data_IF_124159878099
#
_entry.id   IF_124159878099
#
_cell.length_a   1.000
_cell.length_b   1.000
_cell.length_c   1.000
_cell.angle_alpha   90.00
_cell.angle_beta   90.00
_cell.angle_gamma   90.00
#
_symmetry.space_group_name_H-M   'P 1'
#
loop_
_entity.id
_entity.type
_entity.pdbx_description
1 polymer ?
#
# COMPACT_ATOMS: atom_id res chain seq x y z
N UNK A 1 -8.53 -11.49 -4.65
CA UNK A 1 -9.96 -9.98 -4.53
C UNK A 1 -8.84 -8.62 -4.76
N UNK A 2 -8.87 -7.70 -5.09
CA UNK A 2 -7.97 -6.48 -4.67
C UNK A 2 -8.28 -5.98 -3.30
N UNK A 3 -7.30 -5.46 -2.80
CA UNK A 3 -7.93 -5.28 -1.53
C UNK A 3 -7.13 -4.09 -1.44
N UNK A 4 -7.56 -2.91 -1.14
CA UNK A 4 -7.18 -1.66 -0.79
C UNK A 4 -6.68 -1.05 0.66
N UNK A 5 -5.62 -0.94 0.93
CA UNK A 5 -5.54 -0.70 2.32
C UNK A 5 -4.70 0.64 2.67
N UNK A 6 -5.14 1.15 4.07
CA UNK A 6 -5.06 2.75 4.46
C UNK A 6 -4.20 2.65 5.44
N UNK A 7 -3.64 3.25 5.78
CA UNK A 7 -2.94 3.81 6.71
C UNK A 7 -2.26 5.40 7.25
N UNK A 8 -2.87 5.68 8.25
CA UNK A 8 -2.35 7.26 8.65
C UNK A 8 -0.75 7.46 8.37
N UNK A 9 -0.49 8.04 7.49
CA UNK A 9 1.16 8.23 7.68
C UNK A 9 1.73 8.97 9.29
N UNK A 10 2.40 8.44 9.58
CA UNK A 10 3.12 9.05 11.02
C UNK A 10 4.79 8.75 10.70
N UNK A 11 5.46 10.05 10.83
CA UNK A 11 6.86 10.17 11.06
C UNK A 11 7.63 8.95 12.16
N UNK A 12 6.28 8.90 12.98
CA UNK A 12 7.15 8.22 14.21
C UNK A 12 6.14 6.75 13.95
N UNK A 13 6.63 5.58 13.72
CA UNK A 13 6.15 4.68 13.76
C UNK A 13 6.83 3.46 15.02
N UNK A 14 5.83 2.73 15.52
CA UNK A 14 6.39 1.51 15.91
C UNK A 14 6.68 0.16 15.62
N UNK A 15 7.99 -0.41 16.09
CA UNK A 15 8.06 -1.89 15.88
C UNK A 15 6.74 -2.76 15.15
N UNK A 16 6.23 -2.56 16.52
CA UNK A 16 4.64 -3.37 16.86
C UNK A 16 3.83 -2.98 15.19
N UNK A 17 3.82 -1.72 14.73
CA UNK A 17 3.10 -1.42 14.04
C UNK A 17 4.04 -1.80 12.36
N UNK A 18 5.16 -1.29 12.13
CA UNK A 18 5.33 -2.13 10.85
C UNK A 18 5.56 -3.50 11.03
N UNK A 19 5.70 -4.15 12.13
CA UNK A 19 5.44 -5.71 12.18
C UNK A 19 4.18 -6.44 11.51
N UNK A 20 2.90 -5.51 11.77
CA UNK A 20 1.31 -5.56 11.75
C UNK A 20 1.51 -5.54 10.14
N UNK A 21 1.86 -4.82 9.93
CA UNK A 21 1.54 -4.39 8.59
C UNK A 21 2.46 -5.19 7.21
N UNK A 22 3.64 -5.78 7.73
CA UNK A 22 4.09 -7.07 7.18
C UNK A 22 3.20 -8.15 7.41
N UNK A 23 2.50 -8.83 8.37
CA UNK A 23 1.76 -9.54 8.62
C UNK A 23 0.59 -9.52 7.93
N UNK A 24 -0.09 -8.46 7.86
CA UNK A 24 -0.90 -8.53 6.89
C UNK A 24 -0.86 -8.51 5.41
N UNK A 25 0.15 -8.08 5.29
CA UNK A 25 0.76 -8.07 3.69
C UNK A 25 0.84 -9.82 3.58
N UNK A 26 1.41 -10.52 4.31
CA UNK A 26 1.54 -11.68 4.19
C UNK A 26 -0.02 -12.08 3.80
N UNK A 27 -0.54 -12.17 4.97
CA UNK A 27 -1.99 -12.94 4.96
C UNK A 27 -2.80 -12.66 4.18
N UNK A 28 -2.60 -11.56 3.19
CA UNK A 28 -3.22 -11.26 2.11
C UNK A 28 -3.04 -12.37 1.14
N UNK A 29 -1.75 -12.24 0.57
CA UNK A 29 -0.98 -12.65 -0.52
C UNK A 29 -1.29 -14.46 0.42
N UNK A 30 -1.29 -15.19 1.05
CA UNK A 30 -1.35 -16.25 1.67
C UNK A 30 -2.99 -16.74 1.13
N UNK A 31 -3.69 -15.68 1.32
CA UNK A 31 -5.56 -15.95 1.08
C UNK A 31 -5.93 -15.64 -0.45
N UNK A 32 -4.86 -15.33 -1.29
CA UNK A 32 -4.58 -14.58 -2.77
C UNK A 32 -5.42 -13.56 -3.08
N UNK A 33 -5.27 -12.76 -2.21
CA UNK A 33 -5.69 -11.57 -1.87
C UNK A 33 -4.30 -10.50 -3.07
N UNK A 34 -4.75 -9.75 -3.58
CA UNK A 34 -3.75 -8.49 -4.85
C UNK A 34 -3.60 -7.22 -3.75
N UNK A 35 -3.07 -6.84 -3.04
CA UNK A 35 -3.01 -5.39 -2.83
C UNK A 35 -2.74 -4.10 -3.17
N UNK A 36 -3.72 -3.34 -3.38
CA UNK A 36 -4.14 -1.76 -3.63
C UNK A 36 -3.44 -0.81 -3.13
N UNK A 37 -2.53 -0.10 -2.90
CA UNK A 37 -2.36 1.15 -2.27
C UNK A 37 -1.36 2.16 -2.96
N UNK A 38 -1.35 3.28 -2.01
CA UNK A 38 -0.70 4.32 -2.64
C UNK A 38 1.23 4.45 -2.83
N UNK A 39 1.08 3.34 -3.61
CA UNK A 39 2.91 3.01 -4.26
C UNK A 39 3.88 3.14 -3.36
N UNK A 40 3.72 4.08 -1.85
CA UNK A 40 5.03 4.11 -0.90
C UNK A 40 5.47 2.82 -0.65
N UNK A 41 6.61 3.02 -0.60
CA UNK A 41 7.89 2.06 -0.03
C UNK A 41 8.57 1.93 1.70
N UNK A 42 8.11 3.31 2.27
CA UNK A 42 8.41 3.12 3.72
C UNK A 42 7.15 3.33 4.44
N UNK A 43 7.87 3.04 5.85
CA UNK A 43 6.72 2.89 6.97
C UNK A 43 5.51 1.72 6.81
N UNK A 44 4.36 1.76 7.57
CA UNK A 44 4.00 0.74 7.65
C UNK A 44 3.47 0.13 6.08
N UNK A 45 3.06 0.93 5.34
CA UNK A 45 2.21 0.60 3.94
C UNK A 45 3.68 -0.08 3.43
N UNK A 46 4.88 0.11 3.19
CA UNK A 46 5.74 -0.16 2.76
C UNK A 46 5.84 -1.22 3.27
N UNK A 47 6.03 -1.68 4.22
CA UNK A 47 5.74 -2.75 5.23
C UNK A 47 4.88 -3.82 4.93
N UNK A 48 3.57 -3.26 4.42
CA UNK A 48 2.86 -4.16 3.97
C UNK A 48 2.82 -4.95 2.82
N UNK A 49 3.74 -3.93 1.38
CA UNK A 49 3.54 -4.06 0.31
C UNK A 49 4.86 -5.20 0.13
N UNK A 50 6.00 -5.31 1.25
CA UNK A 50 6.91 -6.27 1.12
C UNK A 50 6.13 -7.18 1.70
N UNK A 51 5.39 -7.51 3.01
CA UNK A 51 4.51 -8.57 2.73
C UNK A 51 3.70 -9.72 2.33
N UNK A 52 3.00 -8.46 1.27
CA UNK A 52 2.29 -9.45 0.19
C UNK A 52 3.41 -9.83 -0.96
N UNK A 53 4.60 -9.21 -1.49
CA UNK A 53 5.79 -9.97 -2.06
C UNK A 53 6.35 -10.91 -1.61
N UNK A 54 6.35 -10.87 -0.12
CA UNK A 54 7.28 -12.27 0.36
C UNK A 54 6.79 -13.60 -0.10
N UNK A 55 5.58 -13.55 0.47
CA UNK A 55 4.73 -14.29 -0.51
C UNK A 55 4.23 -14.88 -1.82
N UNK A 56 4.65 -14.00 -2.36
CA UNK A 56 4.58 -14.23 -4.12
C UNK A 56 3.33 -13.44 -4.67
N UNK A 57 2.55 -12.31 -4.05
CA UNK A 57 1.41 -11.82 -4.03
C UNK A 57 1.80 -10.74 -5.19
N UNK A 58 0.62 -10.40 -5.76
CA UNK A 58 1.02 -8.99 -6.48
C UNK A 58 0.44 -7.69 -5.55
N UNK A 59 1.17 -6.61 -5.69
CA UNK A 59 1.30 -5.39 -5.65
C UNK A 59 0.72 -4.26 -6.42
N UNK A 60 -0.63 -3.27 -6.35
CA UNK A 60 -0.68 -2.48 -7.08
C UNK A 60 -0.86 -1.00 -6.74
N UNK A 61 0.58 -0.25 -7.05
CA UNK A 61 0.69 0.83 -6.94
C UNK A 61 -0.53 2.20 -7.66
N UNK A 62 -0.73 3.23 -6.59
CA UNK A 62 -1.11 4.38 -7.36
C UNK A 62 -0.88 5.67 -7.21
N UNK A 63 -0.10 6.14 -7.76
CA UNK A 63 0.88 7.36 -7.52
C UNK A 63 0.75 8.68 -8.36
N UNK A 64 0.18 9.99 -7.55
CA UNK A 64 0.32 10.61 -8.44
C UNK A 64 1.53 11.31 -9.20
N UNK A 65 1.52 12.15 -10.45
CA UNK A 65 2.48 12.56 -10.96
C UNK A 65 3.78 13.14 -10.26
N UNK A 66 3.55 14.27 -9.43
CA UNK A 66 4.08 14.56 -8.37
C UNK A 66 4.89 14.11 -7.55
N UNK A 67 4.33 12.82 -7.15
CA UNK A 67 4.91 11.89 -6.14
C UNK A 67 5.92 11.04 -7.03
N UNK A 68 5.41 10.68 -8.09
CA UNK A 68 6.55 10.05 -8.66
C UNK A 68 8.27 10.03 -9.11
N UNK A 69 8.71 11.16 -8.86
CA UNK A 69 9.55 11.50 -8.70
C UNK A 69 10.58 11.40 -7.53
N UNK A 70 9.33 11.08 -6.54
CA UNK A 70 10.38 11.51 -5.20
C UNK A 70 10.54 10.07 -4.30
N UNK A 71 11.80 9.81 -3.69
CA UNK A 71 12.20 8.56 -3.74
C UNK A 71 11.88 7.60 -3.43
N UNK A 72 10.18 7.79 -2.44
CA UNK A 72 9.82 6.78 -1.90
C UNK A 72 8.79 5.42 -2.57
N UNK A 73 8.88 6.04 -3.58
CA UNK A 73 7.43 5.07 -4.74
C UNK A 73 8.27 3.64 -4.40
N UNK A 74 7.45 2.49 -4.67
CA UNK A 74 7.48 1.34 -4.58
C UNK A 74 8.13 0.90 -5.90
N UNK A 75 9.50 0.66 -6.19
CA UNK A 75 10.04 -0.18 -7.74
C UNK A 75 9.45 -1.13 -8.18
N UNK A 76 9.11 -1.63 -6.74
CA UNK A 76 9.13 -3.36 -7.29
C UNK A 76 7.96 -3.51 -7.05
N UNK A 77 6.60 -2.90 -7.07
CA UNK A 77 5.12 -2.68 -7.07
C UNK A 77 5.06 -3.80 -8.62
N UNK A 78 3.93 -4.85 -8.73
CA UNK A 78 3.96 -5.56 -10.44
C UNK A 78 3.03 -4.68 -11.15
N UNK A 79 2.01 -3.67 -10.45
CA UNK A 79 1.64 -2.22 -11.32
C UNK A 79 1.77 -1.28 -10.77
N UNK A 80 2.84 -0.28 -11.71
CA UNK A 80 2.26 1.33 -11.17
C UNK A 80 1.17 1.97 -11.83
N UNK A 81 0.10 2.46 -11.53
CA UNK A 81 -1.01 3.57 -12.10
C UNK A 81 -0.26 4.68 -11.63
N UNK A 82 0.11 5.51 -12.53
CA UNK A 82 0.42 7.21 -12.34
C UNK A 82 -1.00 7.99 -13.27
N UNK A 83 -1.32 8.75 -11.97
CA UNK A 83 -2.43 9.61 -11.76
C UNK A 83 -2.03 10.88 -11.73
N UNK A 84 -2.81 11.91 -11.78
CA UNK A 84 -2.96 13.41 -12.26
C UNK A 84 -2.36 14.07 -10.85
N UNK A 85 -3.40 13.94 -10.03
CA UNK A 85 -3.60 14.37 -8.50
C UNK A 85 -3.85 13.36 -7.55
N UNK A 86 -4.16 14.19 -6.56
CA UNK A 86 -4.78 13.47 -5.16
C UNK A 86 -5.99 12.78 -5.35
N UNK A 87 -7.18 13.85 -6.07
CA UNK A 87 -8.48 13.20 -6.04
C UNK A 87 -8.26 12.02 -7.22
N UNK A 88 -7.75 11.98 -8.14
CA UNK A 88 -7.74 11.14 -9.36
C UNK A 88 -6.72 9.52 -8.53
N UNK A 89 -6.31 9.40 -7.43
CA UNK A 89 -5.73 8.79 -6.72
C UNK A 89 -6.50 8.20 -6.06
N UNK A 90 -7.73 9.08 -5.45
CA UNK A 90 -8.70 8.44 -4.28
C UNK A 90 -9.42 7.65 -5.45
N UNK A 91 -10.12 8.17 -6.15
CA UNK A 91 -10.87 7.36 -7.50
C UNK A 91 -10.52 6.39 -8.15
N UNK A 92 -9.26 6.43 -8.30
CA UNK A 92 -8.66 4.90 -8.78
C UNK A 92 -8.42 3.86 -7.97
N UNK A 93 -7.92 3.70 -6.84
CA UNK A 93 -7.83 3.13 -5.86
C UNK A 93 -9.32 2.39 -5.81
N UNK A 94 -10.56 3.46 -5.34
CA UNK A 94 -11.53 2.88 -5.61
C UNK A 94 -12.32 1.97 -6.03
N UNK A 95 -12.01 2.49 -7.78
CA UNK A 95 -12.17 1.72 -8.72
C UNK A 95 -11.10 0.20 -8.97
N UNK A 96 -10.21 -0.18 -9.10
CA UNK A 96 -9.79 -1.01 -8.46
C UNK A 96 -9.30 -2.20 -7.52
N UNK A 97 -10.49 -1.61 -6.59
CA UNK A 97 -10.24 -2.46 -5.16
C UNK A 97 -11.73 -3.15 -5.21
N UNK A 98 -11.92 -4.51 -4.33
CA UNK A 98 -13.10 -5.08 -3.86
C UNK A 98 -13.10 -4.88 -2.53
N UNK A 99 -12.23 -5.01 -1.85
CA UNK A 99 -12.71 -4.47 -0.49
C UNK A 99 -11.31 -3.26 -0.11
N UNK A 100 -11.52 -3.59 1.52
CA UNK A 100 -10.93 -2.00 2.32
C UNK A 100 -10.50 -2.19 3.39
N UNK A 101 -9.06 -2.10 3.64
CA UNK A 101 -8.73 -2.32 5.11
C UNK A 101 -7.97 -1.25 5.73
N UNK A 102 -8.63 -0.97 6.78
CA UNK A 102 -7.87 0.26 7.25
C UNK A 102 -7.07 0.09 8.92
N UNK A 103 -5.42 0.19 8.81
CA UNK A 103 -4.75 0.18 9.91
C UNK A 103 -4.76 1.10 10.88
N UNK A 104 -4.91 0.43 12.15
CA UNK A 104 -4.79 1.71 13.31
C UNK A 104 -3.06 1.92 13.58
N UNK A 105 -3.61 3.08 14.10
CA UNK A 105 -2.01 3.86 14.39
C UNK A 105 -1.76 4.80 13.80
N UNK A 106 -1.08 5.42 13.53
CA UNK A 106 -0.51 7.20 13.13
C UNK A 106 -1.48 8.18 12.73
N UNK A 107 -2.70 7.90 13.79
CA UNK A 107 -3.92 8.60 14.18
C UNK A 107 -3.02 9.50 14.71
N UNK A 108 -2.00 10.34 14.68
CA UNK A 108 -1.69 11.20 15.65
C UNK A 108 -2.62 12.55 15.93
#
# INVERSE_FOLDING_TARGET
MKIAVYCASSKTVSSAALELGYSLGEALAINGHELVWGGGAISVMGEVAKGVRSKGGRTIGVIPEKLFNVEFKDEEASELHIVKDMRERKGKIEELSDGFIALPGGLG
#
